data_IF_859206493536
#
_entry.id   IF_859206493536
#
_cell.length_a   1.000
_cell.length_b   1.000
_cell.length_c   1.000
_cell.angle_alpha   90.00
_cell.angle_beta   90.00
_cell.angle_gamma   90.00
#
_symmetry.space_group_name_H-M   'P 1'
#
loop_
_entity.id
_entity.type
_entity.pdbx_description
1 polymer ?
#
# COMPACT_ATOMS: atom_id res chain seq x y z
N UNK A 1 10.68 -8.80 5.57
CA UNK A 1 10.80 -7.74 5.17
C UNK A 1 12.62 -7.73 4.17
N UNK A 2 12.23 -7.65 2.76
CA UNK A 2 13.77 -7.67 2.03
C UNK A 2 14.14 -6.42 1.90
N UNK A 3 15.31 -6.63 2.02
CA UNK A 3 16.04 -5.53 1.21
C UNK A 3 17.37 -5.63 0.81
N UNK A 4 17.58 -4.93 -1.12
CA UNK A 4 18.47 -5.63 -1.95
C UNK A 4 18.98 -3.81 -2.29
N UNK A 5 19.91 -3.85 -3.13
CA UNK A 5 20.83 -2.88 -3.65
C UNK A 5 20.13 -3.08 -4.92
N UNK A 6 19.76 -1.73 -5.91
CA UNK A 6 19.17 -1.59 -6.46
C UNK A 6 20.45 -2.43 -7.96
N UNK A 7 21.68 -2.14 -7.79
CA UNK A 7 23.01 -2.70 -8.57
C UNK A 7 22.60 -4.68 -8.55
N UNK A 8 21.66 -4.98 -7.35
CA UNK A 8 21.56 -6.44 -7.10
C UNK A 8 20.67 -6.27 -8.50
N UNK A 9 19.99 -6.02 -8.45
CA UNK A 9 18.34 -6.00 -9.38
C UNK A 9 19.25 -6.00 -10.76
N UNK A 10 20.06 -4.81 -11.37
CA UNK A 10 20.34 -4.63 -12.63
C UNK A 10 21.38 -6.06 -12.79
N UNK A 11 22.00 -6.81 -11.75
CA UNK A 11 22.96 -7.89 -12.08
C UNK A 11 22.06 -9.18 -12.35
N UNK A 12 20.69 -9.28 -11.58
CA UNK A 12 19.89 -10.52 -10.98
C UNK A 12 18.38 -10.48 -11.30
N UNK A 13 17.75 -9.51 -12.31
CA UNK A 13 16.69 -9.23 -12.24
C UNK A 13 15.64 -10.53 -12.07
N UNK A 14 15.88 -11.65 -12.90
CA UNK A 14 15.18 -12.49 -13.12
C UNK A 14 15.16 -13.61 -11.77
N UNK A 15 16.12 -13.55 -11.02
CA UNK A 15 16.44 -14.05 -9.89
C UNK A 15 15.72 -13.42 -8.65
N UNK A 16 15.41 -11.83 -8.78
CA UNK A 16 14.80 -11.15 -7.81
C UNK A 16 13.41 -11.19 -7.82
N UNK A 17 12.95 -11.32 -9.41
CA UNK A 17 11.53 -11.74 -10.03
C UNK A 17 11.33 -12.90 -9.02
N UNK A 18 11.92 -14.36 -9.20
CA UNK A 18 11.59 -15.48 -8.87
C UNK A 18 11.32 -14.87 -7.07
N UNK A 19 12.43 -14.77 -6.97
CA UNK A 19 12.46 -14.51 -5.29
C UNK A 19 11.38 -13.45 -4.73
N UNK A 20 10.96 -12.63 -5.18
CA UNK A 20 10.00 -11.72 -5.08
C UNK A 20 8.45 -12.74 -5.18
N UNK A 21 8.36 -13.49 -6.00
CA UNK A 21 7.08 -14.44 -6.67
C UNK A 21 7.30 -15.27 -5.56
N UNK A 22 8.19 -15.84 -5.03
CA UNK A 22 8.20 -17.28 -4.38
C UNK A 22 7.53 -16.91 -2.86
N UNK A 23 8.54 -15.83 -2.41
CA UNK A 23 8.27 -15.08 -1.25
C UNK A 23 6.70 -14.37 -0.84
N UNK A 24 6.22 -13.68 -2.13
CA UNK A 24 4.96 -12.76 -1.93
C UNK A 24 5.20 -11.55 -1.53
N UNK A 25 6.73 -11.12 -1.20
CA UNK A 25 6.73 -9.83 -0.45
C UNK A 25 7.70 -8.99 -1.51
N UNK A 26 7.30 -7.64 -0.84
CA UNK A 26 8.13 -6.64 -1.40
C UNK A 26 9.69 -6.61 -1.19
N UNK A 27 10.30 -6.28 -2.01
CA UNK A 27 11.48 -6.03 -1.93
C UNK A 27 11.96 -4.52 -2.19
N UNK A 28 12.49 -3.90 -1.33
CA UNK A 28 13.20 -2.44 -1.20
C UNK A 28 14.03 -2.27 -1.63
N UNK A 29 14.03 -1.58 -3.00
CA UNK A 29 15.31 -1.49 -3.58
C UNK A 29 16.10 -0.19 -2.90
N UNK A 30 17.65 -0.18 -2.60
CA UNK A 30 18.29 0.73 -1.78
C UNK A 30 19.57 1.26 -2.94
N UNK A 31 19.99 2.88 -2.75
CA UNK A 31 20.90 2.58 -3.58
C UNK A 31 21.34 4.08 -2.81
N UNK A 32 22.92 3.49 -2.46
CA UNK A 32 23.68 4.13 -1.07
C UNK A 32 23.17 4.06 0.01
N UNK A 33 22.71 3.09 0.46
CA UNK A 33 22.11 3.12 1.67
C UNK A 33 20.03 3.77 1.91
N UNK A 34 20.17 4.03 1.28
CA UNK A 34 18.88 5.20 0.65
C UNK A 34 17.93 4.76 0.16
N UNK A 35 16.32 4.10 0.65
CA UNK A 35 15.58 3.42 -0.06
C UNK A 35 15.04 4.40 -1.28
N UNK A 36 14.88 3.58 -2.02
CA UNK A 36 14.68 4.67 -3.50
C UNK A 36 13.49 3.87 -4.22
N UNK A 37 12.99 2.87 -4.35
CA UNK A 37 11.92 2.36 -4.95
C UNK A 37 11.75 0.53 -4.19
N UNK A 38 10.55 0.00 -4.97
CA UNK A 38 9.86 -0.96 -4.13
C UNK A 38 9.89 -1.93 -5.12
N UNK A 39 10.10 -2.97 -5.41
CA UNK A 39 10.30 -4.38 -6.44
C UNK A 39 8.76 -4.98 -5.62
N UNK A 40 8.48 -5.28 -6.42
CA UNK A 40 6.67 -5.78 -5.94
C UNK A 40 6.25 -6.74 -7.15
N UNK A 41 5.27 -8.18 -7.22
CA UNK A 41 5.16 -8.85 -8.00
C UNK A 41 3.69 -8.18 -8.70
N UNK A 42 3.16 -7.96 -9.56
CA UNK A 42 1.84 -7.82 -10.10
C UNK A 42 0.53 -8.24 -9.08
N UNK A 43 0.91 -9.51 -9.02
CA UNK A 43 -0.49 -10.26 -8.41
C UNK A 43 -0.56 -10.05 -6.80
N UNK A 44 0.96 -9.74 -6.44
CA UNK A 44 0.70 -9.30 -4.68
C UNK A 44 0.31 -7.62 -4.86
N UNK A 45 0.86 -6.61 -5.76
CA UNK A 45 0.12 -5.44 -6.02
C UNK A 45 -1.32 -5.25 -6.51
N UNK A 46 -1.80 -5.94 -7.04
CA UNK A 46 -3.25 -6.21 -7.32
C UNK A 46 -4.06 -6.50 -6.47
N UNK A 47 -3.60 -7.29 -5.37
CA UNK A 47 -4.44 -8.22 -4.31
C UNK A 47 -4.54 -6.71 -3.33
N UNK A 48 -2.89 -6.30 -2.79
CA UNK A 48 -2.75 -4.89 -1.92
C UNK A 48 -3.80 -4.12 -2.31
N UNK A 49 -3.89 -3.64 -3.60
CA UNK A 49 -5.07 -2.43 -4.17
C UNK A 49 -6.34 -3.02 -4.05
N UNK A 50 -7.32 -4.02 -4.22
CA UNK A 50 -8.11 -4.47 -3.96
C UNK A 50 -8.21 -4.46 -2.67
N UNK A 51 -7.71 -5.26 -1.94
CA UNK A 51 -7.76 -4.93 -0.52
C UNK A 51 -8.02 -3.53 0.78
N UNK A 52 -7.45 -2.96 -0.52
CA UNK A 52 -7.07 -1.06 0.08
C UNK A 52 -8.17 -0.65 -0.29
N UNK A 53 -8.97 -0.72 -1.48
CA UNK A 53 -10.60 -0.23 -2.09
C UNK A 53 -11.51 -0.85 -1.40
N UNK A 54 -11.64 -1.96 -0.71
CA UNK A 54 -12.66 -2.86 -0.12
C UNK A 54 -12.65 -1.79 1.23
N UNK A 55 -11.31 -1.73 2.11
CA UNK A 55 -11.48 -1.28 3.27
C UNK A 55 -11.90 0.06 3.07
N UNK A 56 -11.66 0.90 2.14
CA UNK A 56 -11.71 1.97 1.72
C UNK A 56 -13.51 1.91 1.92
N UNK A 57 -14.22 1.12 1.13
CA UNK A 57 -15.71 1.11 1.05
C UNK A 57 -16.03 1.00 2.34
N UNK A 58 -15.51 -0.25 3.37
CA UNK A 58 -16.39 -0.32 4.56
C UNK A 58 -16.18 0.91 5.73
N UNK A 59 -15.09 1.34 5.46
CA UNK A 59 -14.63 3.05 6.38
C UNK A 59 -16.15 3.97 5.96
N UNK A 60 -16.12 4.43 3.78
CA UNK A 60 -17.68 4.91 3.73
C UNK A 60 -18.71 4.37 4.60
N UNK A 61 -19.20 3.19 4.38
CA UNK A 61 -19.81 2.75 4.82
C UNK A 61 -20.45 3.05 5.83
N UNK A 62 -19.09 2.75 6.76
CA UNK A 62 -19.63 3.25 8.31
C UNK A 62 -19.53 4.43 9.03
N UNK A 63 -18.69 5.40 8.05
CA UNK A 63 -18.87 6.86 8.09
C UNK A 63 -20.83 7.34 8.17
N UNK A 64 -20.79 6.52 6.61
CA UNK A 64 -22.09 6.89 6.34
C UNK A 64 -23.41 6.52 7.47
N UNK A 65 -23.13 5.49 7.73
CA UNK A 65 -24.27 4.84 9.17
C UNK A 65 -24.36 5.76 10.43
N UNK A 66 -22.95 5.80 10.94
CA UNK A 66 -22.66 6.95 11.64
C UNK A 66 -23.28 8.43 11.81
N UNK A 67 -22.92 8.89 10.45
CA UNK A 67 -23.85 10.09 9.93
C UNK A 67 -25.32 10.17 10.08
N UNK A 68 -25.86 9.19 9.55
CA UNK A 68 -26.89 8.57 9.63
C UNK A 68 -27.77 8.95 11.51
N UNK A 69 -27.08 8.15 12.22
CA UNK A 69 -27.05 8.53 14.17
C UNK A 69 -26.99 9.95 14.38
N UNK A 70 -25.62 9.87 13.92
CA UNK A 70 -25.29 11.50 14.74
C UNK A 70 -24.67 12.22 13.55
N UNK A 71 -26.10 13.85 13.27
CA UNK A 71 -25.28 14.76 12.28
C UNK A 71 -24.08 15.37 13.13
N UNK A 72 -24.19 15.63 14.24
CA UNK A 72 -22.61 16.80 14.34
C UNK A 72 -21.35 16.33 14.04
N UNK A 73 -21.17 15.04 13.85
CA UNK A 73 -19.67 14.35 13.70
C UNK A 73 -19.18 14.42 12.46
N UNK A 74 -20.48 14.85 11.42
CA UNK A 74 -20.17 14.27 9.71
C UNK A 74 -18.81 15.06 9.15
N UNK A 75 -18.44 16.06 10.04
CA UNK A 75 -17.46 17.20 9.07
C UNK A 75 -16.39 16.90 9.51
N UNK A 76 -15.92 16.46 11.46
CA UNK A 76 -15.27 15.56 11.44
C UNK A 76 -14.61 14.05 10.72
N UNK A 77 -15.15 13.62 10.58
CA UNK A 77 -15.33 11.93 10.06
C UNK A 77 -15.02 12.40 8.24
N UNK A 78 -15.47 13.85 7.85
CA UNK A 78 -15.15 13.86 6.42
C UNK A 78 -13.62 14.10 6.43
N UNK A 79 -13.03 15.22 7.50
CA UNK A 79 -11.90 15.37 7.35
C UNK A 79 -10.82 14.14 7.86
N UNK A 80 -11.07 13.43 8.96
CA UNK A 80 -10.38 12.78 8.82
C UNK A 80 -10.31 11.55 7.46
N UNK A 81 -11.13 11.54 6.75
CA UNK A 81 -11.44 10.91 5.52
C UNK A 81 -10.62 11.46 4.43
N UNK A 82 -10.26 12.65 4.34
CA UNK A 82 -9.59 13.26 3.53
C UNK A 82 -7.67 13.16 4.25
N UNK A 83 -7.98 13.37 5.18
CA UNK A 83 -6.41 13.27 5.77
C UNK A 83 -5.59 12.15 5.47
N UNK A 84 -6.64 11.06 5.31
CA UNK A 84 -6.15 9.56 5.35
C UNK A 84 -6.05 9.83 3.96
N UNK A 85 -6.84 10.33 2.75
CA UNK A 85 -6.25 10.45 1.65
C UNK A 85 -5.21 11.08 0.72
N UNK A 86 -5.42 12.78 1.64
CA UNK A 86 -3.94 13.16 1.17
C UNK A 86 -2.61 12.43 2.36
N UNK A 87 -2.56 11.59 2.89
CA UNK A 87 -1.40 11.06 3.19
C UNK A 87 -0.81 10.57 2.44
N UNK A 88 0.16 10.37 1.65
CA UNK A 88 0.98 9.52 1.04
C UNK A 88 2.36 8.85 1.81
#
# INVERSE_FOLDING_TARGET
MMIRSATSLRNGYDEMVRLAKEKQEPIYLTRNGDGEMVFVPMDFWEKREKELDLLYMLLQREQSRLAGAKTSSMDDMERLTQEVLDAD
#
